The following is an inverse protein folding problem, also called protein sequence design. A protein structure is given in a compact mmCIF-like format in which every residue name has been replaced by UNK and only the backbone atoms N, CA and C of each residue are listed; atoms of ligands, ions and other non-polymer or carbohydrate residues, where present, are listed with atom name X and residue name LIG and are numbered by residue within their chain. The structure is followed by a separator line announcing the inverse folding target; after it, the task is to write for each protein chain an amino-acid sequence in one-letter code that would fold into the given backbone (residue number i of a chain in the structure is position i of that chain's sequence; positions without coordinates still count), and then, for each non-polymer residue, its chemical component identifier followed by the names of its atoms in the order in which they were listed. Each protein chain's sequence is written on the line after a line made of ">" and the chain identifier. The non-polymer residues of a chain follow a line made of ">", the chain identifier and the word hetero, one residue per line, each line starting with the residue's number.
data_IF_072274820347
#
_entry.id   IF_072274820347
#
_cell.length_a   1.000
_cell.length_b   1.000
_cell.length_c   1.000
_cell.angle_alpha   90.00
_cell.angle_beta   90.00
_cell.angle_gamma   90.00
#
_symmetry.space_group_name_H-M   'P 1'
#
loop_
_entity.id
_entity.type
_entity.pdbx_description
1 polymer ?
#
# COMPACT_ATOMS: atom_id res chain seq x y z
N UNK A 1 -58.29 -14.20 35.99
CA UNK A 1 -57.88 -15.23 37.08
C UNK A 1 -58.48 -16.65 36.54
N UNK A 2 -58.05 -17.15 35.89
CA UNK A 2 -58.67 -18.60 35.42
C UNK A 2 -57.71 -19.83 35.05
N UNK A 3 -56.68 -20.13 35.93
CA UNK A 3 -56.63 -20.98 36.43
C UNK A 3 -57.49 -22.64 35.19
N UNK A 4 -55.96 -23.29 34.93
CA UNK A 4 -56.18 -24.40 33.93
C UNK A 4 -57.25 -25.12 33.99
N UNK A 5 -57.47 -26.69 33.08
CA UNK A 5 -56.61 -28.28 32.98
C UNK A 5 -56.35 -28.36 31.41
N UNK A 6 -55.91 -29.48 31.16
CA UNK A 6 -55.73 -30.62 32.52
C UNK A 6 -54.21 -31.12 31.67
N UNK A 7 -53.55 -31.57 32.58
CA UNK A 7 -51.94 -32.58 32.03
C UNK A 7 -51.83 -33.23 31.28
N UNK A 8 -51.10 -33.30 30.42
CA UNK A 8 -50.20 -34.88 29.54
C UNK A 8 -50.40 -35.93 30.90
N UNK A 9 -51.19 -36.54 30.84
CA UNK A 9 -51.55 -38.15 31.35
C UNK A 9 -52.86 -38.72 31.15
N UNK A 10 -53.13 -39.06 29.47
CA UNK A 10 -53.78 -39.69 29.24
C UNK A 10 -53.66 -40.09 27.86
N UNK A 11 -52.61 -40.18 27.27
CA UNK A 11 -52.19 -41.26 25.86
C UNK A 11 -53.56 -42.54 25.84
N UNK A 12 -54.73 -41.70 25.66
CA UNK A 12 -55.49 -42.90 25.28
C UNK A 12 -55.16 -43.86 23.92
N UNK A 13 -54.39 -45.18 24.64
CA UNK A 13 -54.07 -46.27 23.87
C UNK A 13 -54.70 -46.88 22.84
N UNK A 14 -54.40 -45.87 21.36
CA UNK A 14 -55.41 -45.96 20.22
C UNK A 14 -54.98 -47.46 19.54
N UNK A 15 -55.83 -48.24 19.34
CA UNK A 15 -55.69 -49.71 19.30
C UNK A 15 -55.56 -50.44 18.24
N UNK A 16 -55.23 -49.43 17.26
CA UNK A 16 -55.16 -49.22 15.34
C UNK A 16 -53.74 -49.28 15.04
N UNK A 17 -53.37 -49.90 14.08
CA UNK A 17 -51.98 -50.23 13.51
C UNK A 17 -52.05 -49.35 12.53
N UNK A 18 -50.94 -48.04 12.51
CA UNK A 18 -51.17 -46.88 11.77
C UNK A 18 -49.83 -46.34 10.73
N UNK A 19 -49.07 -47.86 10.83
CA UNK A 19 -47.54 -47.88 10.03
C UNK A 19 -47.79 -46.90 8.66
N UNK A 20 -47.03 -45.77 8.62
CA UNK A 20 -47.06 -45.47 7.02
C UNK A 20 -47.93 -44.22 6.44
N UNK A 21 -49.09 -44.17 7.40
CA UNK A 21 -49.69 -42.92 7.16
C UNK A 21 -49.32 -41.43 7.53
N UNK A 22 -49.55 -40.20 6.29
CA UNK A 22 -48.48 -39.24 6.97
C UNK A 22 -49.89 -38.39 8.04
N UNK A 23 -49.91 -38.04 8.37
CA UNK A 23 -50.87 -37.11 9.20
C UNK A 23 -51.11 -37.11 10.65
N UNK A 24 -52.97 -36.90 11.07
CA UNK A 24 -53.41 -37.05 12.54
C UNK A 24 -54.66 -38.63 12.60
N UNK A 25 -54.87 -39.24 13.61
CA UNK A 25 -55.32 -40.42 13.27
C UNK A 25 -56.87 -40.00 12.99
N UNK A 26 -57.71 -40.13 12.43
CA UNK A 26 -59.15 -39.93 12.54
C UNK A 26 -60.18 -39.87 13.80
N UNK A 27 -59.35 -41.42 14.13
CA UNK A 27 -60.44 -41.45 15.63
C UNK A 27 -60.14 -41.17 17.06
N UNK A 28 -59.00 -40.91 16.91
CA UNK A 28 -58.21 -39.98 18.48
C UNK A 28 -57.24 -38.78 18.31
N UNK A 29 -57.11 -38.70 17.26
CA UNK A 29 -56.58 -36.98 16.59
C UNK A 29 -55.02 -36.77 17.16
N UNK A 30 -54.37 -38.28 17.65
CA UNK A 30 -52.72 -37.97 17.57
C UNK A 30 -52.61 -37.97 16.38
N UNK A 31 -51.14 -37.40 16.63
CA UNK A 31 -49.98 -37.17 15.45
C UNK A 31 -49.41 -38.24 15.11
N UNK A 32 -49.09 -38.91 14.30
CA UNK A 32 -48.84 -39.91 13.42
C UNK A 32 -47.13 -39.56 12.49
N UNK A 33 -45.93 -39.62 13.72
CA UNK A 33 -45.00 -39.81 13.18
C UNK A 33 -44.14 -40.49 11.97
N UNK A 34 -43.69 -39.99 10.91
CA UNK A 34 -42.87 -40.42 9.21
C UNK A 34 -41.36 -40.77 10.24
N UNK A 35 -41.47 -42.35 10.08
CA UNK A 35 -39.83 -43.09 10.46
C UNK A 35 -39.33 -43.29 9.18
N UNK A 36 -38.68 -42.13 8.85
CA UNK A 36 -37.40 -42.81 7.74
C UNK A 36 -35.82 -43.88 8.46
N UNK A 37 -36.43 -45.19 7.56
CA UNK A 37 -35.43 -46.28 7.70
C UNK A 37 -34.66 -46.33 6.47
N UNK A 38 -33.15 -47.07 6.22
CA UNK A 38 -31.91 -46.37 6.78
C UNK A 38 -30.94 -46.30 5.98
N UNK A 39 -29.63 -45.27 6.36
CA UNK A 39 -28.88 -44.80 5.99
C UNK A 39 -27.82 -45.80 5.74
N UNK A 40 -27.22 -45.77 3.98
CA UNK A 40 -25.97 -47.07 3.17
C UNK A 40 -25.16 -46.14 2.52
N UNK A 41 -25.88 -44.76 1.76
CA UNK A 41 -24.94 -43.94 1.10
C UNK A 41 -24.55 -43.02 1.44
N UNK A 42 -24.62 -42.08 2.06
CA UNK A 42 -24.51 -40.82 2.23
C UNK A 42 -22.66 -40.72 3.13
N UNK A 43 -21.94 -41.73 3.17
CA UNK A 43 -20.85 -41.41 4.17
C UNK A 43 -19.65 -41.37 3.49
N UNK A 44 -19.56 -42.32 2.02
CA UNK A 44 -18.32 -42.21 1.53
C UNK A 44 -18.15 -40.88 0.40
N UNK A 45 -19.06 -40.24 0.25
CA UNK A 45 -19.06 -38.97 -0.56
C UNK A 45 -18.40 -37.66 0.09
N UNK A 46 -19.11 -37.91 1.33
CA UNK A 46 -18.42 -36.07 2.20
C UNK A 46 -16.87 -36.93 2.74
N UNK A 47 -16.18 -37.62 2.75
CA UNK A 47 -14.90 -37.79 2.71
C UNK A 47 -14.21 -37.45 1.55
N UNK A 48 -14.17 -37.88 0.49
CA UNK A 48 -13.74 -37.46 -1.01
C UNK A 48 -14.03 -35.65 -1.32
N UNK A 49 -14.86 -35.14 -0.96
CA UNK A 49 -15.21 -34.26 -1.13
C UNK A 49 -14.15 -33.00 -0.21
N UNK A 50 -14.12 -33.59 1.53
CA UNK A 50 -13.15 -32.98 2.20
C UNK A 50 -12.05 -32.94 1.82
N UNK A 51 -11.77 -34.24 1.04
CA UNK A 51 -10.15 -34.34 0.53
C UNK A 51 -9.85 -33.38 -0.52
N UNK A 52 -10.81 -33.30 -1.50
CA UNK A 52 -10.72 -31.91 -2.27
C UNK A 52 -10.55 -30.97 -1.76
N UNK A 53 -11.43 -30.71 -1.15
CA UNK A 53 -10.81 -29.26 -0.48
C UNK A 53 -9.55 -28.82 0.02
N UNK A 54 -9.63 -29.79 0.68
CA UNK A 54 -8.11 -29.23 1.10
C UNK A 54 -6.92 -29.52 0.47
N UNK A 55 -6.76 -30.74 -0.90
CA UNK A 55 -5.89 -30.13 -1.80
C UNK A 55 -6.26 -28.87 -2.33
N UNK A 56 -7.57 -28.16 -3.22
CA UNK A 56 -7.47 -27.23 -3.70
C UNK A 56 -7.27 -26.50 -2.83
N UNK A 57 -7.46 -25.91 -1.13
CA UNK A 57 -6.33 -24.95 -0.24
C UNK A 57 -5.11 -24.91 -0.59
N UNK A 58 -4.38 -25.94 -0.71
CA UNK A 58 -2.84 -26.18 -0.61
C UNK A 58 -2.30 -25.45 -2.17
N UNK A 59 -3.17 -25.78 -2.89
CA UNK A 59 -3.06 -25.35 -4.33
C UNK A 59 -3.07 -23.69 -4.49
N UNK A 60 -4.27 -23.01 -3.81
CA UNK A 60 -4.09 -22.05 -3.88
C UNK A 60 -3.36 -21.69 -2.91
N UNK A 61 -2.83 -22.17 -1.68
CA UNK A 61 -1.86 -21.12 -1.26
C UNK A 61 -0.19 -21.54 -1.63
N UNK A 62 0.22 -22.78 -2.11
CA UNK A 62 1.10 -22.55 -3.28
C UNK A 62 1.27 -21.63 -4.55
N UNK A 63 0.49 -21.43 -4.71
CA UNK A 63 0.32 -20.81 -6.44
C UNK A 63 0.53 -19.16 -5.53
N UNK A 64 -0.46 -18.82 -4.06
CA UNK A 64 -0.19 -17.48 -3.71
C UNK A 64 1.04 -17.16 -3.79
N UNK A 65 2.03 -18.16 -2.37
CA UNK A 65 3.34 -18.29 -2.36
C UNK A 65 4.02 -18.05 -3.42
N UNK A 66 3.88 -18.63 -4.81
CA UNK A 66 4.89 -18.86 -6.21
C UNK A 66 4.73 -17.25 -6.74
N UNK A 67 3.02 -16.77 -6.93
CA UNK A 67 3.25 -15.66 -7.49
C UNK A 67 3.98 -14.51 -6.17
N UNK A 68 3.72 -14.58 -4.86
CA UNK A 68 4.73 -13.94 -4.57
C UNK A 68 5.99 -13.40 -4.13
N UNK A 69 6.56 -15.48 -4.46
CA UNK A 69 7.83 -14.91 -4.82
C UNK A 69 8.50 -14.22 -6.11
N UNK A 70 7.83 -14.45 -6.91
CA UNK A 70 8.18 -14.13 -8.59
C UNK A 70 7.95 -12.44 -8.34
N UNK A 71 7.17 -12.20 -7.62
CA UNK A 71 6.88 -10.26 -7.61
C UNK A 71 8.34 -9.80 -6.63
N UNK A 72 8.55 -10.28 -6.04
CA UNK A 72 9.54 -10.06 -4.76
C UNK A 72 11.17 -10.45 -5.34
N UNK A 73 11.10 -11.41 -6.64
CA UNK A 73 12.26 -11.77 -7.08
C UNK A 73 12.23 -10.49 -8.49
N UNK A 74 11.07 -9.94 -9.05
CA UNK A 74 10.90 -9.05 -10.09
C UNK A 74 11.75 -7.52 -9.31
N UNK A 75 11.19 -7.60 -7.84
CA UNK A 75 11.46 -6.21 -7.40
C UNK A 75 12.80 -6.44 -7.26
N UNK A 76 13.64 -7.34 -6.33
CA UNK A 76 15.31 -7.56 -6.43
C UNK A 76 16.08 -7.39 -7.67
N UNK A 77 15.25 -7.83 -8.97
CA UNK A 77 15.80 -7.80 -10.20
C UNK A 77 15.84 -6.39 -10.34
N UNK A 78 14.78 -4.93 -10.07
CA UNK A 78 14.63 -4.01 -10.47
C UNK A 78 15.62 -3.09 -9.23
N UNK A 79 15.51 -3.92 -8.11
CA UNK A 79 17.01 -2.94 -7.14
C UNK A 79 18.25 -3.15 -8.05
N UNK A 80 19.03 -4.18 -8.88
CA UNK A 80 19.69 -3.80 -9.34
C UNK A 80 19.69 -3.43 -10.87
N UNK A 81 19.68 -2.04 -10.69
CA UNK A 81 20.11 -1.01 -11.32
C UNK A 81 21.38 -1.65 -12.48
N UNK A 82 21.59 -1.26 -13.79
CA UNK A 82 22.66 -1.92 -15.03
C UNK A 82 23.76 -0.93 -14.53
N UNK A 83 25.23 -1.36 -14.54
CA UNK A 83 26.05 -0.09 -13.98
C UNK A 83 25.80 0.80 -14.83
N UNK A 84 25.71 0.39 -16.19
CA UNK A 84 25.60 1.94 -17.38
C UNK A 84 24.14 2.85 -16.87
N UNK A 85 23.46 2.30 -16.41
CA UNK A 85 22.19 3.51 -15.85
C UNK A 85 22.49 3.92 -14.27
N UNK A 86 23.19 3.25 -13.33
CA UNK A 86 24.23 3.52 -12.75
C UNK A 86 25.12 4.98 -12.91
N UNK A 87 25.47 5.09 -13.83
CA UNK A 87 26.80 6.06 -14.48
C UNK A 87 25.80 7.38 -15.27
N UNK A 88 24.81 6.93 -15.90
CA UNK A 88 23.82 7.82 -16.11
C UNK A 88 23.19 8.73 -15.60
N UNK A 89 22.87 8.14 -14.10
CA UNK A 89 22.26 8.54 -13.13
C UNK A 89 23.07 9.55 -12.09
N UNK A 90 24.51 8.77 -12.33
CA UNK A 90 25.82 10.07 -11.66
C UNK A 90 26.02 11.06 -12.54
N UNK A 91 26.00 10.71 -13.91
CA UNK A 91 26.57 12.19 -14.72
C UNK A 91 25.36 13.34 -14.40
N UNK A 92 24.09 12.59 -14.78
CA UNK A 92 22.87 13.69 -14.70
C UNK A 92 22.87 14.16 -13.23
N UNK A 93 23.11 13.73 -12.00
CA UNK A 93 23.22 14.15 -10.55
C UNK A 93 24.21 15.24 -10.70
N UNK A 94 25.59 15.46 -11.28
CA UNK A 94 26.03 16.11 -11.02
C UNK A 94 25.69 17.69 -11.26
N UNK A 95 25.33 17.54 -12.57
CA UNK A 95 24.14 18.79 -12.97
C UNK A 95 22.84 19.71 -12.31
N UNK A 96 21.81 18.05 -11.98
CA UNK A 96 20.62 18.20 -11.41
C UNK A 96 21.06 18.82 -10.04
N UNK A 97 21.84 18.28 -9.18
CA UNK A 97 22.16 18.53 -7.86
C UNK A 97 21.58 19.92 -7.11
N UNK A 98 22.38 20.85 -7.96
CA UNK A 98 22.19 22.38 -7.55
C UNK A 98 20.77 22.54 -7.13
N UNK A 99 19.80 22.22 -8.32
CA UNK A 99 18.44 22.64 -8.95
C UNK A 99 17.66 22.16 -7.82
N UNK A 100 17.76 20.86 -7.51
CA UNK A 100 17.21 19.86 -6.71
C UNK A 100 17.58 20.39 -5.27
N UNK A 101 18.55 20.56 -4.84
CA UNK A 101 19.05 20.91 -3.49
C UNK A 101 18.58 22.74 -2.92
N UNK A 102 18.09 23.83 -4.25
CA UNK A 102 17.80 25.06 -4.11
C UNK A 102 16.26 24.56 -3.45
N UNK A 103 15.76 24.17 -4.42
CA UNK A 103 14.20 23.82 -4.14
C UNK A 103 14.13 23.24 -2.44
N UNK A 104 14.71 22.06 -2.67
CA UNK A 104 14.37 21.79 -0.92
C UNK A 104 14.99 22.71 0.49
N UNK A 105 15.85 23.55 -0.45
CA UNK A 105 16.18 24.93 1.02
C UNK A 105 15.03 25.79 0.85
N UNK A 106 14.49 25.87 -0.52
CA UNK A 106 13.46 26.62 -0.40
C UNK A 106 12.35 26.39 0.15
N UNK A 107 11.74 24.94 0.29
CA UNK A 107 10.73 24.58 1.21
C UNK A 107 11.15 24.39 2.78
N UNK A 108 11.99 24.23 3.21
CA UNK A 108 12.89 24.39 4.42
C UNK A 108 12.50 25.62 5.01
N UNK A 109 13.36 27.14 4.29
CA UNK A 109 12.79 27.89 4.53
C UNK A 109 11.69 28.55 4.71
N UNK A 110 10.72 28.26 3.74
CA UNK A 110 8.99 28.48 3.89
C UNK A 110 8.74 27.99 5.01
N UNK A 111 8.96 27.03 5.27
CA UNK A 111 8.30 26.05 6.63
C UNK A 111 9.39 27.04 7.99
N UNK A 112 10.30 27.15 8.19
CA UNK A 112 11.08 27.56 8.77
C UNK A 112 10.40 29.20 9.06
N UNK A 113 10.49 30.21 7.97
CA UNK A 113 9.99 31.29 8.11
C UNK A 113 8.34 31.80 8.35
N UNK A 114 7.81 30.84 8.45
CA UNK A 114 6.19 30.63 8.81
C UNK A 114 6.31 30.40 10.18
N UNK A 115 7.17 29.37 10.86
CA UNK A 115 7.22 29.42 12.00
C UNK A 115 7.80 30.28 13.21
N UNK A 116 8.70 31.41 12.44
CA UNK A 116 9.36 32.05 13.18
C UNK A 116 8.42 33.38 12.93
N UNK A 117 7.06 33.59 11.83
CA UNK A 117 6.52 34.36 11.56
C UNK A 117 7.37 35.70 10.77
N UNK A 118 7.80 35.54 10.20
CA UNK A 118 9.14 36.08 9.35
C UNK A 118 8.42 36.31 8.22
N UNK A 119 7.59 37.49 7.72
CA UNK A 119 6.76 37.62 6.42
C UNK A 119 8.03 38.08 5.82
N UNK A 120 8.66 38.92 5.49
CA UNK A 120 9.70 38.70 4.60
C UNK A 120 10.74 38.26 4.46
N UNK A 121 10.86 37.25 4.94
CA UNK A 121 11.94 35.50 4.67
C UNK A 121 11.42 34.82 4.05
N UNK A 122 9.52 34.90 4.63
CA UNK A 122 8.84 34.05 3.85
C UNK A 122 8.32 34.01 2.36
N UNK A 123 7.80 35.29 2.13
CA UNK A 123 7.86 36.05 0.45
C UNK A 123 9.08 35.26 -0.02
N UNK A 124 10.25 36.05 0.26
CA UNK A 124 11.53 35.33 -0.87
C UNK A 124 11.87 33.85 -0.36
N UNK A 125 11.55 32.83 0.37
CA UNK A 125 11.75 31.90 0.56
C UNK A 125 10.44 30.79 -0.81
N UNK A 126 9.19 31.38 -0.84
CA UNK A 126 7.88 31.38 -1.44
C UNK A 126 8.50 31.84 -2.84
N UNK A 127 9.37 32.89 -3.33
CA UNK A 127 9.56 32.95 -4.53
C UNK A 127 10.30 31.94 -5.28
N UNK A 128 11.58 31.27 -4.34
CA UNK A 128 12.53 30.88 -4.55
C UNK A 128 12.17 29.34 -5.10
N UNK A 129 11.19 28.99 -4.00
CA UNK A 129 10.29 27.54 -4.07
C UNK A 129 9.71 27.95 -5.45
N UNK A 130 8.74 28.69 -6.00
CA UNK A 130 8.16 28.85 -7.09
C UNK A 130 9.37 28.83 -8.03
N UNK A 131 9.82 29.56 -8.54
CA UNK A 131 11.15 29.46 -9.86
C UNK A 131 11.51 27.88 -9.47
N UNK A 132 12.13 27.47 -8.83
CA UNK A 132 12.95 26.38 -8.53
C UNK A 132 11.61 25.03 -9.09
N UNK A 133 10.31 25.03 -8.08
CA UNK A 133 9.68 24.14 -8.69
C UNK A 133 9.22 24.48 -10.52
N UNK A 134 8.89 25.91 -10.92
CA UNK A 134 8.24 25.74 -12.18
C UNK A 134 9.64 26.03 -12.86
N UNK A 135 10.71 25.63 -12.68
CA UNK A 135 11.64 26.25 -14.18
C UNK A 135 12.84 25.53 -13.59
N UNK A 136 13.38 25.41 -12.66
CA UNK A 136 14.78 24.93 -12.28
C UNK A 136 14.99 23.43 -12.16
N UNK A 137 14.19 22.85 -11.59
CA UNK A 137 13.85 21.56 -11.22
C UNK A 137 13.20 20.54 -12.45
N UNK A 138 11.92 21.34 -13.29
CA UNK A 138 11.51 20.32 -14.70
C UNK A 138 12.63 20.68 -15.86
N UNK A 139 13.89 21.55 -15.58
CA UNK A 139 14.89 21.80 -16.63
C UNK A 139 15.73 20.73 -16.78
N UNK A 140 15.75 19.90 -15.26
CA UNK A 140 16.86 18.61 -15.07
C UNK A 140 15.53 17.52 -15.38
N UNK A 141 14.78 17.76 -15.90
CA UNK A 141 13.84 16.55 -15.82
C UNK A 141 13.74 16.13 -17.40
N UNK A 142 13.47 14.47 -18.00
CA UNK A 142 13.47 13.27 -16.71
C UNK A 142 14.71 13.33 -16.34
N UNK A 143 14.76 12.43 -15.29
CA UNK A 143 16.63 11.90 -14.61
C UNK A 143 15.92 10.55 -15.56
N UNK A 144 17.51 9.68 -15.34
CA UNK A 144 17.82 8.40 -16.39
C UNK A 144 16.84 7.20 -15.33
N UNK A 145 16.40 7.80 -14.24
CA UNK A 145 15.37 7.24 -13.37
C UNK A 145 14.00 7.09 -13.71
N UNK A 146 12.91 6.43 -13.60
CA UNK A 146 11.65 6.45 -13.72
C UNK A 146 10.95 6.96 -12.51
N UNK A 147 11.54 6.14 -11.23
CA UNK A 147 10.79 6.54 -10.27
C UNK A 147 11.43 7.95 -9.48
N UNK A 148 12.88 8.59 -9.44
CA UNK A 148 13.41 9.27 -9.14
C UNK A 148 12.41 10.60 -9.84
N UNK A 149 12.22 10.36 -11.41
CA UNK A 149 11.79 11.48 -12.49
C UNK A 149 10.05 11.50 -11.83
N UNK A 150 9.45 10.50 -11.26
CA UNK A 150 8.24 11.00 -11.18
C UNK A 150 8.11 11.20 -9.12
N UNK A 151 9.45 10.75 -8.41
CA UNK A 151 9.41 11.61 -7.04
C UNK A 151 9.67 12.95 -7.37
N UNK A 152 10.77 13.69 -8.18
CA UNK A 152 10.82 14.94 -8.48
C UNK A 152 9.94 16.08 -9.09
N UNK A 153 8.99 15.13 -10.10
CA UNK A 153 8.06 15.53 -10.55
C UNK A 153 6.57 16.34 -9.92
N UNK A 154 6.39 15.04 -8.96
CA UNK A 154 5.33 15.40 -8.06
C UNK A 154 6.20 16.30 -6.75
N UNK A 155 7.12 16.60 -6.13
CA UNK A 155 7.48 17.29 -5.10
C UNK A 155 7.62 19.01 -6.34
N UNK A 156 7.85 18.76 -7.33
CA UNK A 156 7.66 20.26 -8.21
C UNK A 156 6.09 20.86 -8.04
N UNK A 157 5.36 19.71 -8.80
CA UNK A 157 4.01 20.14 -8.62
C UNK A 157 2.94 20.59 -7.11
N UNK A 158 3.92 20.13 -5.94
CA UNK A 158 3.21 20.28 -4.60
C UNK A 158 4.22 21.66 -4.25
N UNK A 159 5.21 21.70 -4.55
CA UNK A 159 5.90 23.19 -4.15
C UNK A 159 5.89 24.20 -5.02
N UNK A 160 5.01 24.08 -6.24
CA UNK A 160 4.82 25.05 -6.92
C UNK A 160 2.99 25.48 -6.99
N UNK A 161 2.48 24.30 -5.95
CA UNK A 161 1.31 24.54 -5.78
C UNK A 161 1.43 25.74 -4.36
N UNK A 162 2.06 25.16 -3.43
CA UNK A 162 2.44 25.96 -1.81
C UNK A 162 2.82 27.14 -2.19
N UNK A 163 3.90 27.27 -3.29
CA UNK A 163 4.16 28.55 -3.71
C UNK A 163 3.40 29.76 -3.97
N UNK A 164 2.59 29.40 -5.06
CA UNK A 164 1.24 30.19 -5.49
C UNK A 164 -0.12 30.36 -4.14
N UNK A 165 -0.22 29.65 -3.48
CA UNK A 165 -1.15 29.97 -2.26
C UNK A 165 -0.27 30.98 -1.44
N UNK A 166 1.32 30.87 -0.58
CA UNK A 166 1.86 31.68 -0.01
C UNK A 166 2.46 32.59 -0.59
N UNK A 167 2.46 33.15 -1.84
CA UNK A 167 2.67 33.97 -2.31
C UNK A 167 1.22 35.19 -2.87
N UNK A 168 0.00 34.42 -3.20
CA UNK A 168 -1.24 34.85 -2.98
C UNK A 168 -1.75 35.35 -1.29
N UNK A 169 -1.01 34.64 -0.15
CA UNK A 169 -1.53 35.52 1.30
C UNK A 169 -0.29 37.02 1.15
N UNK A 170 0.86 36.37 0.70
CA UNK A 170 1.84 38.13 0.60
C UNK A 170 1.17 38.76 -0.07
N UNK A 171 0.67 39.19 -0.98
CA UNK A 171 -0.08 39.93 -2.20
C UNK A 171 -1.35 40.53 -1.36
N UNK A 172 -1.84 39.76 -0.02
CA UNK A 172 -3.36 40.26 0.72
C UNK A 172 -4.17 39.57 -0.16
N UNK A 173 -3.95 38.25 -0.92
CA UNK A 173 -5.19 37.59 -1.33
C UNK A 173 -6.59 37.62 0.43
N UNK A 174 -8.04 37.73 -0.27
CA UNK A 174 -8.98 37.52 0.77
C UNK A 174 -8.81 35.82 1.00
N UNK A 175 -8.37 35.35 0.59
CA UNK A 175 -8.18 33.82 0.26
C UNK A 175 -7.48 32.87 1.59
N UNK A 176 -8.16 31.94 2.15
CA UNK A 176 -7.37 31.49 3.25
C UNK A 176 -6.92 30.02 2.96
N UNK A 177 -5.67 30.02 2.39
CA UNK A 177 -4.87 28.68 2.03
C UNK A 177 -4.12 28.51 3.45
N UNK A 178 -4.14 28.77 4.67
CA UNK A 178 -3.04 27.91 5.78
C UNK A 178 -3.41 26.66 5.56
N UNK A 179 -4.52 25.63 5.68
CA UNK A 179 -4.23 23.94 5.73
C UNK A 179 -3.99 23.59 4.31
N UNK A 180 -4.40 24.13 2.78
CA UNK A 180 -3.98 23.66 1.81
C UNK A 180 -2.04 24.28 1.72
N UNK A 181 -2.12 25.32 1.95
CA UNK A 181 -0.50 25.47 1.98
C UNK A 181 0.76 24.73 2.90
N UNK A 182 0.51 24.51 3.93
CA UNK A 182 0.51 23.27 4.72
C UNK A 182 0.59 21.96 4.27
N UNK A 183 -0.16 21.62 3.92
CA UNK A 183 -0.17 20.07 3.12
C UNK A 183 0.32 20.17 1.60
N UNK A 184 0.32 21.04 1.09
CA UNK A 184 1.21 20.99 -0.07
C UNK A 184 2.81 21.15 0.39
N UNK A 185 3.14 21.92 0.85
CA UNK A 185 4.37 22.09 1.74
C UNK A 185 5.29 20.92 2.09
N UNK A 186 4.27 20.18 3.24
CA UNK A 186 4.91 18.59 3.72
C UNK A 186 4.33 17.83 2.59
N UNK A 187 3.61 17.43 1.23
CA UNK A 187 3.95 16.56 0.52
C UNK A 187 4.98 16.91 -0.36
N UNK A 188 5.20 17.74 -0.49
CA UNK A 188 6.78 18.35 -1.39
C UNK A 188 8.06 17.68 -0.66
N UNK A 189 8.36 18.39 0.56
CA UNK A 189 9.37 17.84 1.44
C UNK A 189 9.24 16.23 1.58
N UNK A 190 8.12 15.69 1.71
CA UNK A 190 8.25 13.94 1.47
C UNK A 190 8.29 13.61 0.03
N UNK A 191 7.93 14.06 -1.13
CA UNK A 191 8.70 13.59 -2.03
C UNK A 191 9.89 13.66 -2.79
N UNK A 192 10.29 14.95 -2.15
CA UNK A 192 11.76 15.42 -1.84
C UNK A 192 13.20 14.25 -1.13
N UNK A 193 12.31 13.98 -0.15
CA UNK A 193 12.69 12.94 0.58
C UNK A 193 13.10 11.58 -0.11
N UNK A 194 11.75 11.20 -0.44
CA UNK A 194 11.89 10.16 -1.64
C UNK A 194 12.65 9.81 -2.36
N UNK A 195 12.74 11.36 -3.37
CA UNK A 195 14.02 11.32 -4.75
C UNK A 195 15.23 11.28 -3.74
N UNK A 196 15.47 11.89 -2.85
CA UNK A 196 17.10 11.82 -2.34
C UNK A 196 17.15 10.67 -1.77
N UNK A 197 16.62 9.91 -1.23
CA UNK A 197 16.76 8.39 -0.92
C UNK A 197 17.09 7.33 -2.04
N UNK A 198 16.49 7.64 -3.22
CA UNK A 198 16.19 6.89 -4.15
C UNK A 198 17.78 7.09 -4.86
N UNK A 199 18.34 8.62 -4.69
CA UNK A 199 19.43 9.07 -5.31
C UNK A 199 20.67 8.43 -4.44
N UNK A 200 20.84 8.60 -3.51
CA UNK A 200 21.59 8.42 -2.48
C UNK A 200 21.81 6.64 -2.57
N UNK A 201 20.87 5.91 -2.62
CA UNK A 201 20.95 4.41 -2.82
C UNK A 201 21.33 4.09 -4.19
N UNK A 202 21.15 4.97 -5.67
CA UNK A 202 21.51 4.74 -6.75
C UNK A 202 23.11 5.13 -6.62
N UNK A 203 23.86 6.15 -5.87
CA UNK A 203 25.07 7.18 -6.14
C UNK A 203 25.97 5.76 -5.19
N UNK A 204 25.42 5.51 -4.35
CA UNK A 204 26.54 4.38 -3.21
C UNK A 204 26.16 3.21 -3.63
N UNK A 205 25.69 2.43 -4.51
CA UNK A 205 25.42 1.20 -4.25
C UNK A 205 27.19 0.98 -4.88
N UNK A 206 27.80 -0.26 -4.84
CA UNK A 206 28.36 -0.57 -5.42
C UNK A 206 28.34 -1.70 -6.28
N UNK A 207 29.42 -1.20 -7.46
CA UNK A 207 29.68 -2.36 -8.66
C UNK A 207 30.41 -3.54 -8.07
N UNK A 208 29.61 -4.77 -9.09
CA UNK A 208 30.38 -6.02 -8.26
C UNK A 208 31.99 -5.95 -9.08
N UNK A 209 32.29 -5.37 -9.46
CA UNK A 209 33.86 -4.87 -10.37
C UNK A 209 34.73 -4.56 -8.95
N UNK A 210 34.32 -3.20 -8.57
CA UNK A 210 34.64 -2.73 -7.44
C UNK A 210 34.99 -3.45 -6.14
N UNK A 211 33.81 -4.43 -6.11
CA UNK A 211 33.87 -5.27 -4.63
C UNK A 211 34.93 -6.55 -4.66
N UNK A 212 34.87 -7.01 -6.10
CA UNK A 212 35.84 -7.95 -6.33
C UNK A 212 37.49 -7.54 -6.45
N UNK A 213 37.75 -6.43 -6.77
CA UNK A 213 39.27 -5.29 -6.86
C UNK A 213 39.01 -4.91 -5.29
N UNK A 214 38.47 -4.29 -4.64
CA UNK A 214 38.77 -4.57 -3.16
C UNK A 214 39.32 -5.78 -2.16
N UNK A 215 38.71 -6.43 -2.96
CA UNK A 215 39.03 -8.21 -1.68
C UNK A 215 40.30 -8.58 -2.56
N UNK A 216 40.93 -8.56 -3.57
CA UNK A 216 41.97 -8.91 -4.44
C UNK A 216 42.92 -7.85 -3.57
N UNK A 217 42.71 -6.50 -3.48
CA UNK A 217 43.92 -5.73 -3.49
C UNK A 217 44.54 -5.57 -1.39
N UNK A 218 43.06 -6.58 -0.63
CA UNK A 218 43.64 -6.46 0.55
C UNK A 218 44.29 -7.82 0.83
N UNK A 219 44.49 -8.53 -0.29
CA UNK A 219 44.52 -10.10 -0.12
C UNK A 219 46.56 -9.84 -0.70
N UNK A 220 46.43 -8.92 -1.29
CA UNK A 220 48.14 -8.80 -1.72
C UNK A 220 48.49 -7.76 -0.58
N UNK A 221 47.79 -7.07 0.31
CA UNK A 221 48.20 -6.50 1.19
C UNK A 221 48.43 -7.17 2.70
N UNK A 222 48.33 -8.35 3.05
CA UNK A 222 48.47 -9.45 3.89
C UNK A 222 49.08 -10.48 3.65
N UNK A 223 50.10 -10.31 2.41
CA UNK A 223 51.18 -11.53 1.84
C UNK A 223 52.47 -10.88 1.64
#
# INVERSE_FOLDING_TARGET
>A
MTVGPPNADDSAFCPGDHRGAPGFCPNCGAPLEVSPEPEGRRRWWHSTARRAAVVATIVAVAVGLAVLIVVVDARRSADHMAPSEQAAVRQWWSTAQPAITDLQEALYDSESSLRRMNASALASACQRMHDGAAVDVPAQLPSPDRDLTAELTAAAEDAHTAAHMCLAVVAKSPHNYEGEFTANLDQAEKQMRAAMTLVNRILTAQTPGERLGSARDRAVAEG
#
